data_IF_542551773820
#
_entry.id   IF_542551773820
#
_cell.length_a   1.000
_cell.length_b   1.000
_cell.length_c   1.000
_cell.angle_alpha   90.00
_cell.angle_beta   90.00
_cell.angle_gamma   90.00
#
_symmetry.space_group_name_H-M   'P 1'
#
loop_
_entity.id
_entity.type
_entity.pdbx_description
1 polymer ?
#
# COMPACT_ATOMS: atom_id res chain seq x y z
N UNK A 1 37.25 -35.57 -64.75
CA UNK A 1 38.70 -35.52 -65.69
C UNK A 1 39.34 -35.46 -64.53
N UNK A 2 39.64 -36.44 -63.06
CA UNK A 2 40.28 -37.39 -63.33
C UNK A 2 41.38 -37.17 -63.81
N UNK A 3 42.76 -36.41 -62.91
CA UNK A 3 44.11 -36.27 -63.23
C UNK A 3 44.23 -37.03 -61.65
N UNK A 4 44.36 -38.94 -62.20
CA UNK A 4 45.85 -39.43 -62.57
C UNK A 4 46.67 -38.92 -61.85
N UNK A 5 47.07 -39.44 -60.66
CA UNK A 5 48.47 -39.70 -60.03
C UNK A 5 48.36 -40.84 -59.52
N UNK A 6 48.25 -42.04 -60.09
CA UNK A 6 49.17 -43.16 -60.12
C UNK A 6 50.69 -42.51 -59.92
N UNK A 7 51.75 -43.37 -59.20
CA UNK A 7 52.91 -43.54 -59.02
C UNK A 7 54.10 -42.24 -58.26
N UNK A 8 54.10 -42.81 -57.16
CA UNK A 8 55.57 -43.44 -57.28
C UNK A 8 56.05 -43.92 -56.05
N UNK A 9 56.69 -45.14 -55.81
CA UNK A 9 57.09 -46.18 -55.34
C UNK A 9 58.42 -45.36 -54.18
N UNK A 10 58.14 -45.52 -52.84
CA UNK A 10 60.07 -44.76 -52.22
C UNK A 10 60.21 -46.42 -51.55
N UNK A 11 61.45 -47.12 -51.75
CA UNK A 11 61.79 -48.02 -51.06
C UNK A 11 62.83 -47.20 -49.97
N UNK A 12 62.29 -45.99 -49.27
CA UNK A 12 63.39 -45.88 -48.47
C UNK A 12 63.26 -46.30 -46.69
N UNK A 13 61.86 -47.28 -46.56
CA UNK A 13 61.56 -48.00 -45.46
C UNK A 13 62.85 -48.80 -45.38
N UNK A 14 63.60 -49.20 -45.36
CA UNK A 14 64.45 -50.66 -44.99
C UNK A 14 65.52 -50.20 -44.92
N UNK A 15 66.40 -49.06 -45.11
CA UNK A 15 67.59 -48.66 -44.95
C UNK A 15 67.68 -48.23 -43.66
N UNK A 16 66.35 -46.98 -43.08
CA UNK A 16 66.06 -46.26 -42.34
C UNK A 16 66.32 -46.93 -41.05
N UNK A 17 65.19 -48.35 -41.32
CA UNK A 17 64.88 -49.17 -40.37
C UNK A 17 66.59 -49.87 -39.77
N UNK A 18 67.02 -50.86 -41.17
CA UNK A 18 68.44 -51.32 -40.91
C UNK A 18 69.31 -50.36 -40.01
N UNK A 19 69.63 -49.01 -40.11
CA UNK A 19 70.59 -48.40 -39.63
C UNK A 19 70.28 -48.18 -38.51
N UNK A 20 68.71 -47.69 -37.71
CA UNK A 20 68.30 -47.44 -36.68
C UNK A 20 68.61 -48.25 -35.71
N UNK A 21 68.83 -49.97 -35.92
CA UNK A 21 68.47 -51.08 -35.19
C UNK A 21 69.80 -51.28 -34.35
N UNK A 22 70.96 -51.39 -35.25
CA UNK A 22 72.34 -50.89 -34.76
C UNK A 22 72.54 -50.08 -33.74
N UNK A 23 72.33 -48.97 -34.26
CA UNK A 23 72.47 -47.49 -33.68
C UNK A 23 71.86 -47.48 -32.13
N UNK A 24 70.67 -47.99 -31.77
CA UNK A 24 69.90 -48.44 -30.69
C UNK A 24 70.43 -49.00 -29.56
N UNK A 25 71.05 -50.24 -30.09
CA UNK A 25 71.79 -51.24 -29.73
C UNK A 25 72.81 -51.09 -28.98
N UNK A 26 73.88 -50.10 -29.67
CA UNK A 26 74.88 -49.74 -29.43
C UNK A 26 74.87 -48.61 -28.14
N UNK A 27 73.56 -47.57 -28.60
CA UNK A 27 73.68 -46.50 -27.55
C UNK A 27 73.09 -47.47 -26.34
N UNK A 28 71.91 -48.59 -26.31
CA UNK A 28 71.67 -49.56 -25.58
C UNK A 28 73.12 -49.73 -24.56
N UNK A 29 74.01 -50.77 -25.43
CA UNK A 29 74.98 -51.36 -24.97
C UNK A 29 76.08 -50.09 -24.40
N UNK A 30 76.11 -49.10 -24.70
CA UNK A 30 76.72 -48.16 -23.87
C UNK A 30 76.27 -47.42 -22.43
N UNK A 31 74.57 -46.71 -22.98
CA UNK A 31 74.25 -46.20 -22.47
C UNK A 31 73.22 -47.07 -21.14
N UNK A 32 73.02 -48.25 -20.77
CA UNK A 32 72.32 -48.74 -20.03
C UNK A 32 73.36 -49.33 -18.90
N UNK A 33 74.70 -49.46 -19.18
CA UNK A 33 75.75 -49.94 -18.24
C UNK A 33 76.06 -48.88 -17.88
N UNK A 34 76.48 -47.60 -18.15
CA UNK A 34 76.68 -46.46 -17.49
C UNK A 34 75.48 -46.26 -16.25
N UNK A 35 73.83 -45.86 -17.65
CA UNK A 35 73.22 -45.64 -16.27
C UNK A 35 72.79 -46.48 -14.88
N UNK A 36 73.30 -48.23 -15.08
CA UNK A 36 73.61 -48.72 -14.38
C UNK A 36 74.60 -48.27 -12.73
N UNK A 37 75.57 -47.91 -13.58
CA UNK A 37 76.38 -47.86 -12.91
C UNK A 37 76.02 -46.42 -11.55
N UNK A 38 75.12 -45.26 -12.57
CA UNK A 38 74.86 -44.32 -11.88
C UNK A 38 73.85 -44.65 -11.23
N UNK A 39 73.03 -45.15 -11.37
CA UNK A 39 71.63 -45.96 -10.72
C UNK A 39 72.76 -46.82 -9.02
N UNK A 40 73.60 -47.64 -9.54
CA UNK A 40 74.35 -48.16 -8.33
C UNK A 40 74.89 -47.19 -7.03
N UNK A 41 75.31 -46.26 -7.71
CA UNK A 41 76.25 -45.62 -7.03
C UNK A 41 75.20 -44.36 -6.38
N UNK A 42 74.15 -44.07 -7.04
CA UNK A 42 73.23 -43.35 -6.54
C UNK A 42 72.54 -44.24 -5.32
N UNK A 43 72.22 -45.37 -5.73
CA UNK A 43 71.61 -46.32 -4.55
C UNK A 43 72.50 -46.57 -3.15
N UNK A 44 73.90 -46.87 -3.32
CA UNK A 44 74.38 -46.92 -2.18
C UNK A 44 74.83 -45.60 -1.60
N UNK A 45 74.61 -44.40 -2.30
CA UNK A 45 74.79 -43.03 -1.93
C UNK A 45 73.54 -43.04 -0.60
N UNK A 46 72.52 -43.23 -1.14
CA UNK A 46 70.91 -42.83 -0.82
C UNK A 46 70.83 -44.02 0.58
N UNK A 47 71.41 -45.32 -0.10
CA UNK A 47 71.18 -45.90 1.14
C UNK A 47 72.01 -45.62 2.59
N UNK A 48 73.53 -45.02 2.53
CA UNK A 48 74.52 -44.38 3.38
C UNK A 48 74.05 -43.15 3.81
N UNK A 49 73.20 -42.38 3.12
CA UNK A 49 72.39 -41.31 3.74
C UNK A 49 71.13 -41.66 4.65
N UNK A 50 70.66 -42.60 4.48
CA UNK A 50 69.41 -43.19 5.12
C UNK A 50 69.28 -43.38 6.18
N UNK A 51 70.85 -44.31 6.23
CA UNK A 51 71.17 -45.47 6.99
C UNK A 51 72.09 -45.16 8.16
N UNK A 52 73.36 -43.98 7.52
CA UNK A 52 74.18 -43.65 8.49
C UNK A 52 73.61 -42.25 8.72
N UNK A 53 73.90 -41.39 7.73
CA UNK A 53 73.59 -39.63 8.16
C UNK A 53 72.62 -39.42 8.68
N UNK A 54 71.49 -39.80 8.37
CA UNK A 54 70.18 -39.31 8.87
C UNK A 54 69.81 -39.78 10.28
N UNK A 55 69.86 -41.45 10.43
CA UNK A 55 70.09 -41.51 11.91
C UNK A 55 70.92 -40.78 12.86
N UNK A 56 72.23 -40.38 12.04
CA UNK A 56 73.38 -40.18 13.36
C UNK A 56 72.82 -38.34 13.63
N UNK A 57 72.45 -37.83 12.20
CA UNK A 57 72.17 -36.49 12.29
C UNK A 57 70.78 -36.11 13.05
N UNK A 58 69.26 -37.10 12.93
CA UNK A 58 68.94 -37.07 14.06
C UNK A 58 68.94 -37.32 15.49
N UNK A 59 69.86 -37.96 15.83
CA UNK A 59 70.43 -38.09 17.25
C UNK A 59 71.44 -37.33 17.51
N UNK A 60 71.98 -36.41 16.84
CA UNK A 60 72.98 -34.89 17.26
C UNK A 60 71.91 -34.22 16.75
N UNK A 61 70.89 -33.82 16.30
CA UNK A 61 70.07 -32.40 16.97
C UNK A 61 69.13 -32.54 17.77
N UNK A 62 69.07 -34.23 18.19
CA UNK A 62 67.67 -34.45 19.33
C UNK A 62 68.77 -34.02 20.96
N UNK A 63 69.86 -34.40 20.49
CA UNK A 63 70.69 -34.44 22.07
C UNK A 63 71.31 -33.13 21.97
N UNK A 64 71.84 -32.24 21.04
CA UNK A 64 71.91 -30.95 21.05
C UNK A 64 70.77 -29.90 21.10
N UNK A 65 69.50 -30.23 20.79
CA UNK A 65 68.18 -29.44 21.56
C UNK A 65 67.56 -30.08 22.62
N UNK A 66 67.80 -31.07 23.11
CA UNK A 66 67.53 -31.37 24.54
C UNK A 66 68.40 -30.45 25.11
N UNK A 67 69.90 -30.88 24.81
CA UNK A 67 71.25 -29.62 25.83
C UNK A 67 70.55 -28.52 25.83
N UNK A 68 70.62 -27.83 24.54
CA UNK A 68 69.89 -26.34 24.73
C UNK A 68 68.67 -26.13 25.09
N UNK A 69 67.66 -27.37 25.27
CA UNK A 69 66.00 -26.38 26.10
C UNK A 69 66.45 -27.10 27.41
N UNK A 70 67.88 -28.05 28.11
CA UNK A 70 67.78 -28.00 29.36
C UNK A 70 68.66 -26.82 29.90
N UNK A 71 69.76 -26.54 29.03
CA UNK A 71 70.66 -25.11 29.30
C UNK A 71 69.94 -23.92 29.30
N UNK A 72 69.23 -23.55 28.43
CA UNK A 72 68.45 -22.49 27.84
C UNK A 72 66.89 -22.14 28.73
N UNK A 73 66.52 -22.88 27.82
CA UNK A 73 64.62 -23.09 28.41
C UNK A 73 64.29 -23.66 29.89
N UNK A 74 65.17 -24.31 29.99
CA UNK A 74 64.99 -24.49 31.85
C UNK A 74 65.36 -23.83 32.66
N UNK A 75 66.32 -22.96 32.46
CA UNK A 75 66.54 -22.23 33.70
C UNK A 75 66.18 -20.63 33.13
N UNK A 76 66.04 -20.68 31.66
CA UNK A 76 65.07 -19.36 31.38
C UNK A 76 63.42 -19.63 32.34
N UNK A 77 63.19 -20.56 32.15
CA UNK A 77 61.64 -20.77 32.65
C UNK A 77 62.10 -20.34 34.32
N UNK A 78 62.99 -21.35 34.77
CA UNK A 78 63.48 -21.34 36.34
C UNK A 78 62.98 -19.89 36.65
N UNK A 79 63.75 -18.79 35.96
CA UNK A 79 64.26 -17.45 36.05
C UNK A 79 62.36 -16.67 35.30
N UNK A 80 62.01 -16.97 34.66
CA UNK A 80 60.71 -16.72 34.36
C UNK A 80 59.72 -16.94 35.87
N UNK A 81 59.46 -18.25 36.16
CA UNK A 81 58.83 -18.53 37.03
C UNK A 81 59.02 -18.08 38.38
N UNK A 82 60.57 -18.11 39.20
CA UNK A 82 60.60 -17.23 40.18
C UNK A 82 61.11 -15.97 40.35
N UNK A 83 61.26 -15.50 39.12
CA UNK A 83 61.33 -13.61 39.39
C UNK A 83 60.04 -12.58 38.52
N UNK A 84 59.65 -13.36 37.53
CA UNK A 84 58.38 -12.72 37.08
C UNK A 84 57.29 -12.97 37.23
N UNK A 85 57.04 -13.90 38.09
CA UNK A 85 55.77 -14.48 38.35
C UNK A 85 55.42 -13.52 39.70
N UNK A 86 56.20 -13.96 40.93
CA UNK A 86 55.98 -13.20 42.05
C UNK A 86 55.75 -11.24 41.71
N UNK A 87 56.58 -11.03 40.36
CA UNK A 87 56.55 -9.52 40.56
C UNK A 87 55.37 -9.63 39.61
N UNK A 88 54.91 -10.21 38.98
CA UNK A 88 53.17 -10.20 38.31
C UNK A 88 52.20 -10.11 39.31
N UNK A 89 52.19 -11.16 40.40
CA UNK A 89 51.54 -11.05 41.02
C UNK A 89 51.13 -10.09 42.29
N UNK A 90 52.72 -9.76 42.41
CA UNK A 90 52.86 -8.62 43.73
C UNK A 90 52.13 -7.08 42.57
N UNK A 91 52.19 -7.05 41.59
CA UNK A 91 52.01 -5.69 40.46
C UNK A 91 50.33 -5.30 40.44
N UNK A 92 49.61 -7.37 40.70
CA UNK A 92 48.67 -7.34 40.56
C UNK A 92 47.75 -7.30 41.71
N UNK A 93 48.51 -7.52 42.66
CA UNK A 93 48.04 -7.45 43.90
C UNK A 93 47.89 -5.80 44.45
N UNK A 94 48.80 -5.00 43.86
CA UNK A 94 49.17 -3.69 44.65
C UNK A 94 48.23 -2.90 43.61
N UNK A 95 47.59 -3.65 42.78
CA UNK A 95 46.60 -3.14 41.29
C UNK A 95 45.57 -3.15 42.23
N UNK A 96 44.89 -4.56 42.57
CA UNK A 96 43.74 -4.93 42.92
C UNK A 96 43.48 -4.53 44.36
N UNK A 97 44.49 -4.14 45.34
CA UNK A 97 44.38 -3.86 46.69
C UNK A 97 44.48 -2.44 46.80
N UNK A 98 45.12 -1.40 46.23
CA UNK A 98 45.18 -0.02 46.19
C UNK A 98 44.54 0.53 45.20
N UNK A 99 44.22 0.35 43.61
CA UNK A 99 43.90 0.80 42.71
C UNK A 99 42.53 1.00 42.66
N UNK A 100 41.68 -0.44 42.92
CA UNK A 100 40.41 -0.92 43.20
C UNK A 100 39.47 0.19 44.47
N UNK A 101 40.20 -0.09 45.43
CA UNK A 101 39.68 0.83 46.72
C UNK A 101 39.40 1.90 46.62
N UNK A 102 41.01 2.77 46.04
CA UNK A 102 40.48 4.20 45.88
C UNK A 102 39.92 4.73 44.48
N UNK A 103 39.54 3.86 43.62
CA UNK A 103 39.06 4.40 42.74
C UNK A 103 37.03 4.12 43.12
N UNK A 104 36.85 3.14 43.59
CA UNK A 104 35.82 2.49 44.23
C UNK A 104 35.17 4.10 45.53
N UNK A 105 35.95 4.19 46.45
CA UNK A 105 35.93 5.16 47.38
C UNK A 105 35.48 6.33 46.60
N UNK A 106 36.49 6.84 45.47
CA UNK A 106 36.29 8.13 45.05
C UNK A 106 34.96 8.34 43.83
N UNK A 107 34.66 7.15 43.29
CA UNK A 107 33.35 7.04 42.93
C UNK A 107 31.93 7.48 43.77
N UNK A 108 32.26 6.54 44.76
CA UNK A 108 31.27 6.33 46.19
C UNK A 108 31.12 7.77 46.56
N UNK A 109 32.38 8.67 46.84
CA UNK A 109 32.12 10.07 47.08
C UNK A 109 31.55 10.67 46.39
N UNK A 110 31.79 10.57 45.10
CA UNK A 110 31.52 11.39 43.68
C UNK A 110 29.91 11.58 43.47
N UNK A 111 30.08 10.21 43.39
CA UNK A 111 28.31 10.02 43.10
C UNK A 111 27.01 10.86 43.62
N UNK A 112 27.00 10.88 44.84
CA UNK A 112 26.28 11.75 45.87
C UNK A 112 26.27 13.13 45.69
N UNK A 113 27.46 13.70 45.53
CA UNK A 113 27.84 15.13 45.15
C UNK A 113 27.38 15.11 43.84
N UNK A 114 27.61 14.46 42.53
CA UNK A 114 27.40 14.91 41.39
C UNK A 114 25.60 14.83 41.45
N UNK A 115 25.08 13.63 41.69
CA UNK A 115 23.19 13.84 42.23
C UNK A 115 22.79 15.20 42.40
N UNK A 116 23.65 15.49 44.22
CA UNK A 116 23.04 16.87 44.53
C UNK A 116 23.07 17.82 43.75
N UNK A 117 24.29 17.81 42.71
CA UNK A 117 24.76 19.11 42.23
C UNK A 117 23.33 19.60 41.14
N UNK A 118 23.21 17.94 39.88
CA UNK A 118 22.11 17.90 39.12
C UNK A 118 20.94 18.36 39.59
N UNK A 119 20.80 17.83 40.86
CA UNK A 119 19.20 17.85 41.79
C UNK A 119 18.82 19.47 41.94
N UNK A 120 20.23 20.17 42.18
CA UNK A 120 20.17 21.70 43.00
C UNK A 120 19.78 22.13 41.28
N UNK A 121 20.44 22.30 40.26
CA UNK A 121 20.23 22.87 39.27
C UNK A 121 19.19 22.62 38.27
N UNK A 122 18.27 21.18 38.39
CA UNK A 122 17.12 21.25 38.48
C UNK A 122 16.43 21.87 39.02
N UNK A 123 16.14 21.79 40.16
CA UNK A 123 15.37 22.84 41.41
C UNK A 123 15.28 24.04 40.78
N UNK A 124 16.43 24.38 40.73
CA UNK A 124 16.77 25.92 40.23
C UNK A 124 15.90 26.22 38.83
N UNK A 125 16.43 25.46 38.35
CA UNK A 125 15.65 25.48 36.77
C UNK A 125 13.83 25.29 36.79
N UNK A 126 13.25 24.37 37.39
CA UNK A 126 12.12 24.70 37.73
C UNK A 126 11.63 25.48 38.53
N UNK A 127 12.07 25.97 39.42
CA UNK A 127 11.48 27.62 39.98
C UNK A 127 11.45 28.77 39.08
N UNK A 128 12.53 29.02 38.21
CA UNK A 128 12.20 29.94 37.15
C UNK A 128 11.75 29.74 36.41
N UNK A 129 11.67 28.08 35.77
CA UNK A 129 10.02 28.30 34.78
C UNK A 129 8.77 28.50 35.12
N UNK A 130 8.82 28.28 36.81
CA UNK A 130 7.45 28.66 37.89
C UNK A 130 7.34 30.32 37.60
N UNK A 131 8.53 31.10 37.93
CA UNK A 131 8.28 32.50 38.13
C UNK A 131 7.97 32.62 36.58
N UNK A 132 8.50 32.58 35.43
CA UNK A 132 8.67 32.75 33.99
C UNK A 132 7.12 32.56 33.71
N UNK A 133 6.09 31.43 34.25
CA UNK A 133 5.02 31.03 33.92
C UNK A 133 4.13 31.73 34.52
N UNK A 134 4.23 32.19 35.53
CA UNK A 134 3.39 33.42 36.50
C UNK A 134 3.50 34.48 35.87
N UNK A 135 4.57 35.25 35.39
CA UNK A 135 5.18 36.42 34.75
C UNK A 135 4.33 36.34 33.31
N UNK A 136 3.94 35.17 32.66
CA UNK A 136 3.64 35.24 31.27
C UNK A 136 2.01 35.01 31.41
N UNK A 137 1.21 34.11 32.62
CA UNK A 137 0.25 34.30 32.79
C UNK A 137 -0.33 36.04 33.18
N UNK A 138 0.37 36.26 33.88
CA UNK A 138 0.29 37.98 34.41
C UNK A 138 0.01 39.01 33.10
N UNK A 139 1.15 38.68 32.32
CA UNK A 139 1.08 39.59 30.89
C UNK A 139 0.38 39.23 30.07
N UNK A 140 -0.38 37.86 29.96
CA UNK A 140 -1.36 37.64 28.91
C UNK A 140 -2.90 38.02 29.67
N UNK A 141 -2.86 38.04 31.01
CA UNK A 141 -4.43 38.74 31.53
C UNK A 141 -4.17 40.39 31.25
N UNK A 142 -3.45 40.76 31.31
CA UNK A 142 -2.70 42.56 31.23
C UNK A 142 -3.28 42.85 29.64
N UNK A 143 -2.80 42.06 29.43
CA UNK A 143 -2.99 42.07 27.44
C UNK A 143 -4.34 42.01 27.33
N UNK A 144 -4.96 40.90 28.10
CA UNK A 144 -6.09 40.31 27.53
C UNK A 144 -7.26 42.04 28.55
N UNK A 145 -6.69 42.61 29.30
CA UNK A 145 -7.74 43.41 30.03
C UNK A 145 -7.66 44.33 29.02
N UNK A 146 -6.46 44.90 28.86
CA UNK A 146 -6.26 46.36 27.77
C UNK A 146 -6.79 46.18 26.50
N UNK A 147 -6.70 45.04 25.83
CA UNK A 147 -7.14 44.79 24.89
C UNK A 147 -8.43 44.14 24.50
N UNK A 148 -8.99 43.55 25.44
CA UNK A 148 -10.80 42.92 25.12
C UNK A 148 -11.57 43.87 26.03
N UNK A 149 -11.34 44.68 26.83
CA UNK A 149 -12.04 45.71 27.13
C UNK A 149 -12.36 46.66 26.54
N UNK A 150 -11.23 47.12 25.92
CA UNK A 150 -11.46 48.72 25.06
C UNK A 150 -12.21 48.03 23.80
N UNK A 151 -11.46 47.03 23.26
CA UNK A 151 -12.35 46.34 21.86
C UNK A 151 -13.86 45.87 21.93
N UNK A 152 -14.14 45.44 23.14
CA UNK A 152 -15.58 44.96 23.74
C UNK A 152 -16.77 46.48 24.08
N UNK A 153 -15.72 47.13 24.47
CA UNK A 153 -16.32 48.93 24.68
C UNK A 153 -16.67 49.57 23.08
N UNK A 154 -15.94 49.36 22.27
CA UNK A 154 -15.62 49.53 21.22
C UNK A 154 -16.79 49.32 20.53
N UNK A 155 -16.91 47.77 20.22
CA UNK A 155 -18.08 46.87 19.83
C UNK A 155 -19.64 47.30 20.23
N UNK A 156 -19.44 47.30 21.57
CA UNK A 156 -20.67 47.63 22.18
C UNK A 156 -21.43 49.15 21.84
N UNK A 157 -20.32 50.38 21.98
CA UNK A 157 -20.38 51.73 21.66
C UNK A 157 -20.58 52.07 20.05
N UNK A 158 -19.89 51.38 19.04
CA UNK A 158 -20.01 51.83 17.98
C UNK A 158 -20.71 50.38 16.73
N UNK A 159 -20.43 49.18 17.01
CA UNK A 159 -21.26 48.19 16.59
C UNK A 159 -22.74 48.03 16.85
N UNK A 160 -23.42 47.81 18.49
CA UNK A 160 -24.50 48.22 18.56
C UNK A 160 -25.16 49.13 17.67
N UNK A 161 -25.08 50.46 17.91
CA UNK A 161 -25.58 51.66 17.34
C UNK A 161 -25.66 51.70 15.74
N UNK A 162 -24.66 50.78 15.40
CA UNK A 162 -24.49 50.91 13.42
C UNK A 162 -25.34 49.55 13.41
N UNK A 163 -25.59 48.43 13.82
CA UNK A 163 -26.62 47.62 13.57
C UNK A 163 -27.75 47.78 13.81
N UNK A 164 -27.59 48.57 15.11
CA UNK A 164 -29.80 49.43 14.97
C UNK A 164 -30.21 49.99 13.79
N UNK A 165 -29.04 51.34 13.72
CA UNK A 165 -28.86 51.90 12.32
C UNK A 165 -29.23 51.39 11.36
N UNK A 166 -28.49 50.40 10.90
CA UNK A 166 -28.61 49.44 9.89
C UNK A 166 -29.70 48.56 9.71
N UNK A 167 -30.23 48.11 11.13
CA UNK A 167 -31.36 47.17 11.06
C UNK A 167 -32.58 48.15 10.58
N UNK A 168 -32.73 49.12 11.32
CA UNK A 168 -34.08 50.17 10.62
C UNK A 168 -33.73 50.56 9.44
N UNK A 169 -32.49 51.36 8.51
CA UNK A 169 -32.39 51.76 7.41
C UNK A 169 -32.56 50.11 6.41
N UNK A 170 -32.40 48.85 7.15
CA UNK A 170 -33.07 47.41 5.87
C UNK A 170 -34.30 47.65 6.17
N UNK A 171 -35.07 48.25 7.04
CA UNK A 171 -36.75 47.82 7.87
C UNK A 171 -36.94 48.69 6.95
N UNK A 172 -36.76 49.86 6.65
CA UNK A 172 -37.58 51.25 5.90
C UNK A 172 -37.29 50.40 3.92
N UNK A 173 -35.98 50.24 3.97
CA UNK A 173 -35.61 49.85 2.52
C UNK A 173 -36.81 48.54 2.01
N UNK A 174 -36.78 47.58 2.98
CA UNK A 174 -37.54 46.30 2.80
C UNK A 174 -38.95 46.50 2.51
N UNK A 175 -39.52 47.46 3.54
CA UNK A 175 -41.31 47.95 3.46
C UNK A 175 -41.50 49.25 2.34
N UNK A 176 -40.41 49.45 1.95
CA UNK A 176 -40.16 50.39 0.56
C UNK A 176 -40.15 49.54 -0.31
N UNK A 177 -39.48 48.30 -0.63
CA UNK A 177 -39.48 47.59 -1.94
C UNK A 177 -40.83 46.58 -2.00
N UNK A 178 -40.96 45.98 -0.85
CA UNK A 178 -42.43 45.60 -0.28
C UNK A 178 -43.39 46.10 -1.08
N UNK A 179 -43.76 47.32 -0.37
CA UNK A 179 -44.84 48.00 -1.56
C UNK A 179 -44.41 48.19 -2.96
N UNK A 180 -43.80 48.64 -3.37
CA UNK A 180 -42.83 48.81 -4.91
C UNK A 180 -43.48 47.28 -5.81
N UNK A 181 -42.85 45.82 -4.70
CA UNK A 181 -43.29 44.76 -5.77
C UNK A 181 -44.71 44.69 -5.73
N UNK A 182 -45.48 45.01 -4.92
CA UNK A 182 -46.97 44.56 -4.61
C UNK A 182 -47.68 45.75 -6.06
N UNK A 183 -46.96 46.83 -6.33
CA UNK A 183 -47.50 47.82 -7.10
C UNK A 183 -47.37 47.04 -8.20
N UNK A 184 -46.00 46.28 -8.66
CA UNK A 184 -45.86 45.93 -9.76
C UNK A 184 -46.14 44.62 -9.78
N UNK A 185 -46.18 43.57 -8.82
CA UNK A 185 -47.44 42.57 -9.26
C UNK A 185 -49.23 42.92 -9.37
N UNK A 186 -49.26 43.80 -9.35
CA UNK A 186 -50.94 44.42 -9.59
C UNK A 186 -50.76 44.94 -11.50
N UNK A 187 -49.89 45.43 -11.75
CA UNK A 187 -49.61 46.10 -13.10
C UNK A 187 -49.57 45.15 -14.28
N UNK A 188 -48.51 43.87 -13.20
CA UNK A 188 -48.38 42.84 -14.41
C UNK A 188 -49.35 41.61 -14.64
N UNK A 189 -50.59 41.53 -13.72
CA UNK A 189 -51.66 40.97 -13.78
C UNK A 189 -52.84 42.05 -14.51
N UNK A 190 -52.78 43.21 -14.57
CA UNK A 190 -53.61 43.97 -15.51
C UNK A 190 -52.96 43.79 -16.83
N UNK A 191 -51.93 43.75 -16.89
CA UNK A 191 -51.28 43.82 -18.61
C UNK A 191 -51.29 42.41 -19.07
N UNK A 192 -51.08 41.52 -18.54
CA UNK A 192 -51.78 40.05 -18.47
C UNK A 192 -53.02 40.16 -18.66
N UNK A 193 -53.92 39.92 -17.96
CA UNK A 193 -55.31 40.12 -18.71
C UNK A 193 -56.08 40.56 -19.86
N UNK A 194 -55.39 42.25 -19.85
CA UNK A 194 -55.57 43.05 -21.08
C UNK A 194 -54.83 42.17 -22.47
N UNK A 195 -53.68 41.41 -22.29
CA UNK A 195 -52.73 41.00 -23.24
C UNK A 195 -53.52 39.37 -23.52
N UNK A 196 -54.03 39.07 -22.51
CA UNK A 196 -54.95 37.56 -23.12
C UNK A 196 -56.09 38.22 -23.12
N UNK A 197 -56.90 38.71 -23.23
CA UNK A 197 -58.11 39.44 -23.65
C UNK A 197 -58.03 39.81 -25.28
N UNK A 198 -56.84 40.29 -25.26
CA UNK A 198 -56.95 40.84 -26.73
C UNK A 198 -56.05 39.52 -27.72
N UNK A 199 -55.42 38.97 -27.56
CA UNK A 199 -55.02 37.56 -27.86
C UNK A 199 -55.82 36.29 -28.24
N UNK A 200 -56.81 36.28 -26.85
CA UNK A 200 -58.13 35.38 -27.33
C UNK A 200 -59.09 36.14 -28.41
N UNK A 201 -59.51 37.86 -28.17
CA UNK A 201 -60.15 37.97 -29.16
C UNK A 201 -59.77 38.22 -30.75
N UNK A 202 -58.14 38.73 -30.77
CA UNK A 202 -57.76 38.43 -32.37
C UNK A 202 -57.19 36.72 -32.58
N UNK A 203 -57.46 35.98 -31.78
CA UNK A 203 -56.34 34.82 -32.62
C UNK A 203 -57.97 33.46 -32.14
N UNK A 204 -58.06 33.65 -31.12
CA UNK A 204 -59.20 32.27 -30.54
C UNK A 204 -60.80 32.27 -31.06
N UNK A 205 -61.19 33.71 -31.37
CA UNK A 205 -62.42 33.50 -31.68
C UNK A 205 -62.48 33.52 -33.20
N UNK A 206 -61.90 34.36 -34.17
CA UNK A 206 -61.50 33.66 -35.79
C UNK A 206 -61.54 32.50 -35.75
N UNK A 207 -60.08 31.67 -34.88
CA UNK A 207 -60.39 30.05 -35.14
C UNK A 207 -61.32 28.98 -34.68
N UNK A 208 -62.04 29.78 -34.00
CA UNK A 208 -63.17 29.03 -33.27
C UNK A 208 -64.50 29.25 -34.36
N UNK A 209 -64.73 30.26 -34.47
CA UNK A 209 -65.62 30.05 -35.94
C UNK A 209 -65.10 29.42 -37.52
N UNK A 210 -64.02 29.42 -37.38
CA UNK A 210 -63.83 28.58 -38.46
C UNK A 210 -63.77 27.00 -38.39
N UNK A 211 -62.93 26.48 -37.35
CA UNK A 211 -63.29 25.37 -36.83
C UNK A 211 -64.51 24.75 -37.03
N UNK A 212 -65.53 25.85 -36.30
CA UNK A 212 -66.78 25.34 -36.59
C UNK A 212 -67.71 25.44 -37.71
N UNK A 213 -67.12 26.36 -38.46
CA UNK A 213 -67.68 25.99 -39.77
C UNK A 213 -67.09 25.11 -40.70
N UNK A 214 -65.99 25.03 -40.78
CA UNK A 214 -65.25 23.96 -41.50
C UNK A 214 -65.18 22.86 -40.71
N UNK A 215 -64.35 22.38 -39.95
CA UNK A 215 -64.19 21.26 -39.44
C UNK A 215 -65.17 20.18 -38.87
N UNK A 216 -66.13 21.10 -38.27
CA UNK A 216 -67.33 19.89 -38.14
C UNK A 216 -68.02 19.42 -38.99
N UNK A 217 -68.90 20.02 -40.19
CA UNK A 217 -68.68 19.41 -40.91
C UNK A 217 -68.02 18.11 -42.12
N UNK A 218 -66.86 18.69 -41.95
CA UNK A 218 -65.87 17.58 -42.52
C UNK A 218 -65.77 16.46 -41.61
N UNK A 219 -65.69 16.55 -40.11
CA UNK A 219 -65.79 15.81 -39.29
C UNK A 219 -66.83 14.66 -39.40
N UNK A 220 -68.16 15.14 -39.80
CA UNK A 220 -68.90 14.31 -39.57
C UNK A 220 -68.54 13.87 -41.22
N UNK A 221 -68.63 14.03 -42.21
CA UNK A 221 -68.27 13.45 -43.58
C UNK A 221 -67.23 12.04 -43.17
N UNK A 222 -66.23 12.44 -42.19
CA UNK A 222 -65.69 11.21 -42.47
C UNK A 222 -65.62 10.29 -41.41
N UNK A 223 -66.30 10.77 -40.15
CA UNK A 223 -66.80 9.45 -39.95
C UNK A 223 -67.89 8.99 -40.03
N UNK A 224 -69.15 9.31 -41.11
CA UNK A 224 -69.84 8.24 -41.57
C UNK A 224 -69.28 7.44 -42.76
N UNK A 225 -68.35 8.30 -43.41
CA UNK A 225 -67.81 7.61 -44.58
C UNK A 225 -66.65 6.47 -44.79
N UNK A 226 -65.79 6.56 -43.79
CA UNK A 226 -64.82 5.96 -43.39
C UNK A 226 -64.48 4.73 -42.41
N UNK A 227 -64.97 6.04 -40.98
CA UNK A 227 -64.83 4.86 -39.77
C UNK A 227 -65.87 3.87 -39.34
N UNK A 228 -67.01 4.00 -39.97
CA UNK A 228 -68.35 3.48 -39.59
C UNK A 228 -67.89 1.74 -40.50
N UNK A 229 -67.93 2.04 -41.45
CA UNK A 229 -67.38 0.74 -42.47
C UNK A 229 -66.32 0.15 -41.60
N UNK A 230 -65.04 0.71 -41.47
CA UNK A 230 -64.01 0.25 -40.95
C UNK A 230 -63.93 -0.44 -39.81
N UNK A 231 -64.96 -0.14 -39.19
CA UNK A 231 -65.22 -0.36 -37.44
C UNK A 231 -66.26 -2.12 -37.44
N UNK A 232 -67.19 -1.77 -38.32
CA UNK A 232 -67.62 -3.07 -38.55
C UNK A 232 -66.80 -4.53 -39.40
N UNK A 233 -66.25 -3.81 -40.34
CA UNK A 233 -64.96 -5.13 -40.64
C UNK A 233 -64.19 -5.45 -39.84
N UNK A 234 -63.90 -4.87 -38.57
CA UNK A 234 -62.58 -5.37 -37.69
C UNK A 234 -63.55 -5.97 -36.22
N UNK A 235 -65.00 -6.03 -36.30
CA UNK A 235 -65.89 -6.40 -35.78
C UNK A 235 -65.80 -8.14 -36.06
N UNK A 236 -65.64 -8.16 -37.78
CA UNK A 236 -66.19 -9.64 -37.60
C UNK A 236 -64.82 -10.16 -37.74
N UNK A 237 -64.01 -9.71 -38.01
CA UNK A 237 -62.70 -10.40 -37.60
C UNK A 237 -62.18 -10.82 -36.05
N UNK A 238 -62.66 -9.71 -35.42
CA UNK A 238 -62.54 -9.87 -34.01
C UNK A 238 -63.25 -11.09 -33.33
N UNK A 239 -64.59 -11.82 -34.13
CA UNK A 239 -64.85 -12.85 -33.82
C UNK A 239 -64.11 -14.25 -34.13
N UNK A 240 -63.67 -14.31 -35.55
CA UNK A 240 -63.07 -15.24 -35.75
C UNK A 240 -62.10 -15.50 -34.60
N UNK A 241 -61.29 -14.31 -34.40
CA UNK A 241 -60.04 -14.26 -33.27
C UNK A 241 -60.29 -15.21 -32.35
N UNK A 242 -61.68 -14.66 -31.37
CA UNK A 242 -61.73 -15.10 -30.18
C UNK A 242 -61.96 -16.76 -30.01
N UNK A 243 -62.74 -17.27 -31.09
CA UNK A 243 -62.52 -18.86 -30.95
C UNK A 243 -61.48 -19.35 -31.69
N UNK A 244 -60.37 -18.82 -32.26
CA UNK A 244 -59.42 -19.35 -32.20
C UNK A 244 -58.11 -19.30 -31.34
N UNK A 245 -58.47 -18.13 -30.51
CA UNK A 245 -57.52 -18.14 -29.39
C UNK A 245 -57.89 -18.37 -28.02
N UNK A 246 -59.66 -18.80 -27.84
CA UNK A 246 -59.59 -19.97 -27.25
C UNK A 246 -59.08 -21.39 -27.16
N UNK A 247 -59.45 -22.03 -28.76
CA UNK A 247 -58.75 -23.10 -29.26
C UNK A 247 -56.97 -23.55 -28.96
N UNK A 248 -56.69 -22.43 -28.86
CA UNK A 248 -54.66 -22.45 -28.81
C UNK A 248 -54.74 -22.17 -27.00
N UNK A 249 -55.61 -21.33 -26.12
CA UNK A 249 -55.40 -21.23 -24.60
C UNK A 249 -55.61 -22.82 -24.44
N UNK A 250 -56.44 -23.37 -24.83
CA UNK A 250 -57.15 -24.92 -24.21
C UNK A 250 -55.75 -25.81 -24.55
N UNK A 251 -55.50 -26.13 -26.09
CA UNK A 251 -54.32 -26.98 -26.07
C UNK A 251 -53.34 -26.79 -25.67
N UNK A 252 -52.80 -25.63 -25.13
CA UNK A 252 -51.84 -25.38 -24.13
C UNK A 252 -51.78 -25.18 -22.71
N UNK A 253 -52.95 -25.53 -22.26
CA UNK A 253 -53.40 -25.87 -20.87
C UNK A 253 -52.85 -27.38 -20.84
N UNK A 254 -53.84 -28.20 -22.03
CA UNK A 254 -54.06 -29.60 -22.13
C UNK A 254 -52.30 -30.26 -22.13
N UNK A 255 -51.61 -29.41 -23.06
CA UNK A 255 -49.85 -29.19 -23.22
C UNK A 255 -49.44 -29.50 -22.15
N UNK A 256 -49.72 -28.33 -21.04
CA UNK A 256 -48.39 -28.16 -19.94
C UNK A 256 -49.42 -28.94 -18.60
N UNK A 257 -50.32 -29.65 -18.48
CA UNK A 257 -50.63 -30.72 -17.64
C UNK A 257 -50.42 -31.96 -17.91
N UNK A 258 -50.23 -32.30 -19.37
CA UNK A 258 -49.29 -33.38 -19.95
C UNK A 258 -47.70 -33.79 -19.25
N UNK A 259 -47.17 -32.12 -19.56
CA UNK A 259 -45.58 -32.59 -19.54
C UNK A 259 -45.49 -31.89 -18.02
N UNK A 260 -46.09 -31.09 -17.01
CA UNK A 260 -45.69 -30.92 -16.08
C UNK A 260 -46.47 -31.52 -14.72
N UNK A 261 -47.46 -32.72 -14.95
CA UNK A 261 -48.37 -32.79 -13.91
C UNK A 261 -49.38 -31.81 -13.64
N UNK A 262 -50.04 -33.01 -12.74
CA UNK A 262 -51.43 -31.57 -12.40
C UNK A 262 -50.82 -30.89 -10.98
N UNK A 263 -51.37 -29.41 -10.79
CA UNK A 263 -50.61 -28.70 -9.55
C UNK A 263 -51.63 -28.79 -8.55
N UNK A 264 -51.08 -29.28 -7.09
CA UNK A 264 -51.37 -29.51 -5.80
C UNK A 264 -52.41 -28.11 -5.55
N UNK A 265 -53.54 -28.61 -5.13
CA UNK A 265 -54.69 -27.87 -5.07
C UNK A 265 -54.30 -26.66 -3.19
N UNK A 266 -54.36 -25.32 -3.41
CA UNK A 266 -54.17 -24.35 -2.56
C UNK A 266 -55.13 -24.19 -1.49
N UNK A 267 -54.65 -24.54 0.37
CA UNK A 267 -55.92 -24.48 1.04
C UNK A 267 -56.33 -23.36 1.22
N UNK A 268 -57.86 -23.12 1.61
CA UNK A 268 -58.30 -21.94 1.75
C UNK A 268 -57.94 -21.27 3.13
N UNK A 269 -57.53 -19.68 2.89
CA UNK A 269 -57.36 -19.26 4.07
C UNK A 269 -58.52 -18.37 4.68
N UNK A 270 -58.77 -18.38 6.05
CA UNK A 270 -59.88 -17.65 6.32
C UNK A 270 -59.58 -16.17 6.77
N UNK A 271 -60.36 -15.29 5.80
CA UNK A 271 -60.33 -13.69 5.62
C UNK A 271 -61.57 -12.59 6.67
N UNK A 272 -60.64 -12.53 7.99
CA UNK A 272 -61.87 -11.65 8.61
C UNK A 272 -62.00 -10.86 7.63
N UNK A 273 -63.06 -10.43 7.80
CA UNK A 273 -64.04 -8.71 7.21
C UNK A 273 -63.73 -7.46 8.28
N UNK A 274 -63.52 -5.99 8.68
CA UNK A 274 -63.41 -5.15 8.83
C UNK A 274 -65.08 -4.55 8.88
N UNK A 275 -65.97 -4.66 10.43
CA UNK A 275 -66.90 -4.12 10.64
C UNK A 275 -66.95 -2.61 10.52
N UNK A 276 -68.11 -2.17 9.88
CA UNK A 276 -68.98 -1.08 8.90
C UNK A 276 -68.77 0.03 10.58
N UNK A 277 -68.31 1.38 9.76
CA UNK A 277 -68.52 2.26 11.24
C UNK A 277 -70.08 2.83 10.98
N UNK A 278 -70.34 3.48 11.93
CA UNK A 278 -71.86 3.64 12.02
C UNK A 278 -71.92 5.32 11.75
N UNK A 279 -73.37 5.08 10.78
CA UNK A 279 -73.32 6.44 10.42
C UNK A 279 -74.41 7.32 11.75
N UNK A 280 -73.71 8.64 12.57
CA UNK A 280 -75.01 9.27 13.44
C UNK A 280 -75.66 10.13 13.00
N UNK A 281 -77.10 9.96 13.15
CA UNK A 281 -78.15 10.97 12.99
C UNK A 281 -78.25 12.40 13.25
N UNK A 282 -78.51 13.05 12.79
CA UNK A 282 -79.22 14.31 12.37
C UNK A 282 -80.74 14.18 13.44
N UNK A 283 -80.80 14.70 14.37
CA UNK A 283 -82.42 15.25 15.66
C UNK A 283 -81.97 16.51 16.03
N UNK A 284 -82.59 17.69 15.69
CA UNK A 284 -84.42 17.67 15.74
C UNK A 284 -84.12 19.09 16.78
#
# INVERSE_FOLDING_TARGET
MDMEKQQTQHPEGCLVVAIRIPVRILAFLVVLPVRLLWDALAAVARFLWQYVLAPAGRALARAVGLLLRALLVVPLIWLYRHLLTPLGHGLLWLHARVLTPIGQTLVRLLTPVVATLVKAVAWAAGQVARAAGKIAVGLYWTARVLLVLPALFLWRRLLAPVARVLGIVLRETGEALGHAWQAAGHVARAVGRVLGTLFRWIFMEPARWAYRRVLTPVGHVVRDLVLRPAAQAARAIGRAARVIGEAVRQARADLRRALFGAPARPAPVNRREPVGRDTRTLDG
#
